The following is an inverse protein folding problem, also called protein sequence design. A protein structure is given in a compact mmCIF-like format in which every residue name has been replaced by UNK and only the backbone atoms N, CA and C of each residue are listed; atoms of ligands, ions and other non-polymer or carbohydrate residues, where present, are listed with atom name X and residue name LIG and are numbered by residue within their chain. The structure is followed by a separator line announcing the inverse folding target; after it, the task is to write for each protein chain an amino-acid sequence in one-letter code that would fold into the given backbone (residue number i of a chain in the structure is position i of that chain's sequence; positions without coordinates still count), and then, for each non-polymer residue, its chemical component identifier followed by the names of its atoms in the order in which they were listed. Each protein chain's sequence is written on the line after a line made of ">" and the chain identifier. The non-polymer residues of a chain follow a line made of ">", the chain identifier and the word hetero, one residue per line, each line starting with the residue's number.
data_IF_563979278369
#
_entry.id   IF_563979278369
#
_cell.length_a   1.000
_cell.length_b   1.000
_cell.length_c   1.000
_cell.angle_alpha   90.00
_cell.angle_beta   90.00
_cell.angle_gamma   90.00
#
_symmetry.space_group_name_H-M   'P 1'
#
loop_
_entity.id
_entity.type
_entity.pdbx_description
1 polymer ?
#
# COMPACT_ATOMS: atom_id res chain seq x y z
N UNK A 1 17.89 40.71 50.91
CA UNK A 1 18.13 39.32 51.24
C UNK A 1 17.88 39.18 49.56
N UNK A 2 19.09 39.21 48.82
CA UNK A 2 19.14 38.98 47.37
C UNK A 2 19.55 37.58 47.13
N UNK A 3 18.60 36.76 46.44
CA UNK A 3 18.64 35.51 46.38
C UNK A 3 19.63 35.26 44.48
N UNK A 4 20.74 35.14 44.62
CA UNK A 4 21.03 34.46 43.78
C UNK A 4 21.16 33.83 42.66
N UNK A 5 19.63 33.73 41.38
CA UNK A 5 19.65 33.02 40.69
C UNK A 5 20.99 31.98 40.01
N UNK A 6 21.30 30.56 40.44
CA UNK A 6 22.22 29.89 39.53
C UNK A 6 21.58 30.06 38.14
N UNK A 7 21.78 30.93 37.17
CA UNK A 7 21.27 30.72 35.79
C UNK A 7 22.25 29.45 34.97
N UNK A 8 21.68 28.28 35.06
CA UNK A 8 22.84 27.14 33.93
C UNK A 8 23.03 27.58 33.02
N UNK A 9 24.21 27.79 32.83
CA UNK A 9 24.72 28.46 31.24
C UNK A 9 24.86 27.22 30.60
N UNK A 10 24.52 27.22 29.50
CA UNK A 10 24.94 25.83 28.42
C UNK A 10 25.68 26.10 27.02
N UNK A 11 26.64 25.36 26.58
CA UNK A 11 27.34 25.69 26.04
C UNK A 11 26.58 25.66 24.41
N UNK A 12 27.78 26.79 23.41
CA UNK A 12 26.84 27.32 22.11
C UNK A 12 26.67 25.62 21.44
N UNK A 13 27.75 24.81 21.38
CA UNK A 13 27.15 23.36 21.17
C UNK A 13 26.03 22.89 21.30
N UNK A 14 25.93 22.77 22.78
CA UNK A 14 24.55 22.56 23.20
C UNK A 14 23.37 22.34 22.62
N UNK A 15 23.28 23.84 22.33
CA UNK A 15 22.08 25.13 22.37
C UNK A 15 22.32 24.81 20.38
N UNK A 16 22.94 24.86 20.02
CA UNK A 16 22.89 24.41 18.75
C UNK A 16 22.30 23.03 18.29
N UNK A 17 22.34 21.76 19.16
CA UNK A 17 22.23 20.17 18.78
C UNK A 17 20.65 20.60 19.46
N UNK A 18 20.19 21.38 20.37
CA UNK A 18 18.90 21.63 21.01
C UNK A 18 18.00 22.17 19.76
N UNK A 19 18.67 23.66 18.99
CA UNK A 19 17.97 24.21 18.16
C UNK A 19 17.78 23.08 17.08
N UNK A 20 18.92 22.46 16.18
CA UNK A 20 18.87 21.27 15.30
C UNK A 20 17.14 20.28 15.82
N UNK A 21 17.54 19.61 16.51
CA UNK A 21 16.44 18.82 17.41
C UNK A 21 15.50 19.57 17.06
N UNK A 22 15.12 20.31 17.45
CA UNK A 22 13.44 21.39 17.78
C UNK A 22 13.24 21.38 16.44
N UNK A 23 14.21 21.51 15.96
CA UNK A 23 13.13 22.37 14.26
C UNK A 23 13.29 21.11 13.39
N UNK A 24 14.40 20.01 13.34
CA UNK A 24 13.73 18.58 12.87
C UNK A 24 12.18 17.98 13.63
N UNK A 25 12.23 18.03 14.80
CA UNK A 25 11.00 18.04 15.21
C UNK A 25 10.10 18.71 14.58
N UNK A 26 10.11 20.02 14.97
CA UNK A 26 8.62 20.97 14.41
C UNK A 26 8.95 20.69 12.91
N UNK A 27 9.67 20.40 11.96
CA UNK A 27 9.33 20.51 10.54
C UNK A 27 8.75 19.07 10.12
N UNK A 28 9.19 17.86 11.17
CA UNK A 28 8.51 16.24 11.30
C UNK A 28 6.92 16.67 11.24
N UNK A 29 6.87 17.14 12.68
CA UNK A 29 5.35 16.90 12.94
C UNK A 29 4.20 18.18 12.06
N UNK A 30 4.68 19.33 11.16
CA UNK A 30 4.16 20.01 10.71
C UNK A 30 3.94 19.46 9.31
N UNK A 31 4.71 18.94 8.33
CA UNK A 31 4.77 18.03 7.19
C UNK A 31 3.72 16.55 7.45
N UNK A 32 3.83 16.04 8.28
CA UNK A 32 2.83 15.10 8.99
C UNK A 32 1.50 15.38 9.00
N UNK A 33 1.39 16.65 9.49
CA UNK A 33 -0.15 16.92 9.40
C UNK A 33 -0.17 17.36 8.30
N UNK A 34 0.48 18.61 7.62
CA UNK A 34 -0.06 18.79 6.45
C UNK A 34 -0.48 17.84 5.56
N UNK A 35 0.20 16.80 5.33
CA UNK A 35 0.42 15.58 4.34
C UNK A 35 -0.86 14.81 4.84
N UNK A 36 -1.69 14.69 6.28
CA UNK A 36 -2.66 13.76 6.62
C UNK A 36 -3.69 15.17 6.21
N UNK A 37 -3.91 16.28 6.22
CA UNK A 37 -4.87 16.60 5.82
C UNK A 37 -4.76 16.78 4.19
N UNK A 38 -4.22 17.07 3.60
CA UNK A 38 -4.57 16.92 2.33
C UNK A 38 -4.66 16.09 1.62
N UNK A 39 -4.19 14.68 2.04
CA UNK A 39 -4.81 13.31 1.81
C UNK A 39 -6.44 12.92 2.18
N UNK A 40 -6.64 13.20 3.65
CA UNK A 40 -7.88 13.44 4.32
C UNK A 40 -8.80 13.98 2.84
N UNK A 41 -8.53 15.21 2.79
CA UNK A 41 -9.61 16.11 1.48
C UNK A 41 -9.63 15.65 0.18
N UNK A 42 -8.37 15.31 -0.18
CA UNK A 42 -8.45 15.12 -1.83
C UNK A 42 -8.64 13.64 -1.94
N UNK A 43 -8.77 12.58 -1.24
CA UNK A 43 -9.52 11.12 -1.25
C UNK A 43 -10.61 10.90 -0.78
N UNK A 44 -10.65 11.68 0.42
CA UNK A 44 -11.88 11.29 0.97
C UNK A 44 -13.21 12.33 0.68
N UNK A 45 -13.23 12.35 -0.62
CA UNK A 45 -14.58 13.47 -1.29
C UNK A 45 -14.98 12.82 -2.10
N UNK A 46 -16.32 13.37 -3.00
CA UNK A 46 -16.90 12.88 -3.87
C UNK A 46 -16.10 12.67 -4.86
N UNK A 47 -16.28 11.76 -5.88
CA UNK A 47 -15.89 10.82 -6.93
C UNK A 47 -15.50 11.92 -7.47
N UNK A 48 -16.20 12.89 -8.48
CA UNK A 48 -15.74 14.13 -9.51
C UNK A 48 -14.78 14.74 -8.97
N UNK A 49 -14.45 14.64 -7.88
CA UNK A 49 -13.46 16.22 -6.84
C UNK A 49 -12.20 15.28 -6.37
N UNK A 50 -12.17 13.42 -6.37
CA UNK A 50 -11.01 12.83 -5.90
C UNK A 50 -10.14 13.28 -6.85
N UNK A 51 -8.87 12.51 -5.77
CA UNK A 51 -7.78 13.30 -6.94
C UNK A 51 -7.62 11.38 -7.43
N UNK A 52 -7.02 12.16 -8.91
CA UNK A 52 -7.06 11.09 -9.59
C UNK A 52 -8.60 10.76 -11.19
N UNK A 53 -9.28 11.39 -10.23
CA UNK A 53 -10.35 12.08 -11.13
C UNK A 53 -10.55 12.33 -12.37
N UNK A 54 -9.62 13.01 -13.05
CA UNK A 54 -9.72 13.53 -14.64
C UNK A 54 -8.59 13.12 -14.94
N UNK A 55 -6.96 12.75 -14.66
CA UNK A 55 -6.15 12.61 -15.47
C UNK A 55 -5.27 11.23 -15.09
N UNK A 56 -6.18 10.61 -13.90
CA UNK A 56 -5.21 9.28 -13.31
C UNK A 56 -4.74 9.69 -12.73
N UNK A 57 -3.19 9.07 -12.56
CA UNK A 57 -2.39 8.77 -12.00
C UNK A 57 -0.98 10.02 -12.10
N UNK A 58 -1.54 10.79 -13.01
CA UNK A 58 -0.60 11.99 -13.00
C UNK A 58 -0.48 13.18 -12.69
N UNK A 59 -1.83 13.13 -11.88
CA UNK A 59 -2.63 14.10 -11.07
C UNK A 59 -1.93 13.77 -9.54
N UNK A 60 -1.47 12.24 -9.30
CA UNK A 60 -1.14 11.73 -8.29
C UNK A 60 0.53 12.17 -8.07
N UNK A 61 1.37 11.91 -9.54
CA UNK A 61 2.53 12.28 -9.49
C UNK A 61 2.92 14.37 -8.72
N UNK A 62 1.81 14.29 -9.34
CA UNK A 62 2.13 15.95 -8.97
C UNK A 62 2.18 16.75 -7.57
N UNK A 63 1.17 15.75 -6.89
CA UNK A 63 1.22 16.36 -5.27
C UNK A 63 2.44 16.25 -4.46
N UNK A 64 2.27 17.33 -3.78
CA UNK A 64 3.54 17.22 -2.47
C UNK A 64 3.66 16.17 -2.03
N UNK A 65 3.17 15.50 -1.14
CA UNK A 65 3.21 14.11 -0.95
C UNK A 65 4.32 13.21 -1.57
N UNK A 66 4.15 13.26 -3.20
CA UNK A 66 4.85 12.36 -3.41
C UNK A 66 6.20 13.13 -4.48
N UNK A 67 6.38 14.46 -3.87
CA UNK A 67 7.45 15.14 -4.28
C UNK A 67 8.64 14.06 -4.01
N UNK A 68 9.43 13.89 -5.35
CA UNK A 68 11.16 12.90 -5.16
C UNK A 68 11.03 11.75 -5.26
N UNK A 69 9.65 11.26 -5.57
CA UNK A 69 9.88 9.85 -6.05
C UNK A 69 10.13 9.78 -6.91
N UNK A 70 10.47 8.77 -7.17
CA UNK A 70 11.32 8.49 -8.91
C UNK A 70 9.98 6.86 -8.79
N UNK A 71 9.16 7.71 -10.40
CA UNK A 71 7.63 6.59 -10.28
C UNK A 71 8.64 5.63 -11.17
N UNK A 72 9.67 5.89 -12.43
CA UNK A 72 9.86 4.98 -13.22
C UNK A 72 11.12 3.73 -12.04
N UNK A 73 11.66 4.48 -11.34
CA UNK A 73 12.32 3.13 -10.73
C UNK A 73 11.91 2.80 -9.81
N UNK A 74 11.06 3.01 -9.14
CA UNK A 74 10.38 2.84 -7.44
C UNK A 74 10.09 1.35 -7.27
N UNK A 75 10.46 0.41 -8.33
CA UNK A 75 10.30 -0.69 -7.75
C UNK A 75 11.73 -1.40 -7.81
N UNK A 76 12.53 -0.71 -7.98
CA UNK A 76 14.23 -1.23 -7.90
C UNK A 76 15.02 -0.98 -6.41
N UNK A 77 14.20 -0.08 -5.93
CA UNK A 77 14.93 0.38 -4.75
C UNK A 77 14.59 -0.19 -3.84
N UNK A 78 15.07 -0.35 -2.43
CA UNK A 78 14.80 -1.69 -1.43
C UNK A 78 13.52 -0.70 -1.07
N UNK A 79 12.59 -1.77 -0.51
CA UNK A 79 11.10 -1.53 0.33
C UNK A 79 11.57 -0.70 1.77
N UNK A 80 10.74 0.00 2.05
CA UNK A 80 11.04 0.59 3.38
C UNK A 80 10.99 -0.13 4.84
N UNK A 81 10.09 -1.58 4.60
CA UNK A 81 9.91 -2.34 5.58
C UNK A 81 10.55 -3.54 4.64
N UNK A 82 11.51 -3.95 5.36
CA UNK A 82 11.59 -6.07 4.60
C UNK A 82 11.08 -6.28 5.32
N UNK A 83 10.53 -7.51 4.46
CA UNK A 83 9.37 -8.90 4.90
C UNK A 83 11.16 -9.80 5.58
N UNK A 84 10.96 -10.66 6.67
CA UNK A 84 11.77 -11.84 7.13
C UNK A 84 10.71 -13.05 6.63
N UNK A 85 11.66 -13.85 5.89
CA UNK A 85 11.13 -15.21 5.67
C UNK A 85 12.68 -16.33 6.15
N UNK A 86 11.81 -17.02 7.02
CA UNK A 86 12.86 -17.82 7.46
C UNK A 86 12.81 -19.10 6.50
N UNK A 87 11.45 -19.58 5.79
CA UNK A 87 11.75 -20.97 4.67
C UNK A 87 10.40 -20.35 3.38
N UNK A 88 10.43 -21.34 2.64
CA UNK A 88 9.42 -21.44 1.58
C UNK A 88 8.38 -21.99 1.63
N UNK A 89 7.38 -22.17 2.76
CA UNK A 89 6.39 -22.41 3.71
C UNK A 89 6.51 -21.70 4.97
N UNK A 90 6.81 -20.72 5.57
CA UNK A 90 6.87 -19.97 6.07
C UNK A 90 5.79 -18.88 6.38
N UNK A 91 4.93 -19.74 7.27
CA UNK A 91 3.65 -18.48 7.15
C UNK A 91 3.20 -17.28 8.17
N UNK A 92 4.84 -16.90 9.09
CA UNK A 92 4.91 -16.21 9.93
C UNK A 92 4.25 -14.79 9.85
N UNK A 93 4.32 -14.25 8.67
CA UNK A 93 3.46 -13.32 8.05
C UNK A 93 2.21 -13.32 8.14
N UNK A 94 1.49 -14.41 8.23
CA UNK A 94 0.08 -14.25 8.60
C UNK A 94 -1.01 -14.13 9.39
N UNK A 95 -2.23 -14.35 9.56
CA UNK A 95 -2.49 -14.42 10.44
C UNK A 95 -3.14 -15.77 11.24
N UNK A 96 -3.42 -16.21 12.32
CA UNK A 96 -3.72 -17.56 12.34
C UNK A 96 -5.69 -17.48 12.25
N UNK A 97 -6.25 -18.16 11.26
CA UNK A 97 -7.50 -18.33 11.46
C UNK A 97 -7.98 -19.99 11.67
N UNK A 98 -9.12 -19.60 12.68
CA UNK A 98 -9.64 -20.89 13.21
C UNK A 98 -10.37 -21.65 12.25
N UNK A 99 -10.44 -23.30 12.51
CA UNK A 99 -10.63 -23.52 11.37
C UNK A 99 -12.42 -23.74 11.77
N UNK A 100 -12.89 -23.04 10.74
CA UNK A 100 -14.49 -22.91 10.58
C UNK A 100 -15.12 -24.01 9.73
N UNK A 101 -15.70 -24.20 10.42
CA UNK A 101 -16.55 -25.87 9.92
C UNK A 101 -17.57 -25.11 8.62
N UNK A 102 -16.98 -24.76 7.65
CA UNK A 102 -17.81 -24.67 6.57
C UNK A 102 -19.10 -25.79 6.08
N UNK A 103 -19.84 -25.19 6.42
CA UNK A 103 -21.14 -25.98 6.09
C UNK A 103 -21.58 -26.04 4.84
N UNK A 104 -20.59 -26.43 3.73
CA UNK A 104 -20.95 -25.99 2.74
C UNK A 104 -21.98 -27.64 2.15
N UNK A 105 -22.93 -27.59 1.57
CA UNK A 105 -23.90 -28.18 1.50
C UNK A 105 -23.82 -28.74 0.03
N UNK A 106 -23.49 -30.20 0.24
CA UNK A 106 -23.23 -31.02 -0.54
C UNK A 106 -23.53 -30.85 -1.76
N UNK A 107 -22.76 -30.98 -3.05
CA UNK A 107 -23.27 -30.45 -4.22
C UNK A 107 -24.65 -31.67 -4.88
N UNK A 108 -25.42 -31.03 -5.35
CA UNK A 108 -26.80 -31.65 -5.62
C UNK A 108 -26.21 -32.90 -7.02
N UNK A 109 -27.05 -34.12 -6.30
CA UNK A 109 -26.82 -35.35 -7.14
C UNK A 109 -27.13 -34.70 -8.56
N UNK A 110 -26.04 -35.16 -9.82
CA UNK A 110 -26.58 -34.71 -10.59
C UNK A 110 -27.67 -35.19 -11.44
N UNK A 111 -29.14 -34.70 -12.03
CA UNK A 111 -29.86 -35.55 -12.12
C UNK A 111 -29.64 -36.00 -13.81
N UNK A 112 -30.15 -36.97 -14.13
CA UNK A 112 -29.88 -37.79 -15.12
C UNK A 112 -30.48 -36.97 -16.28
N UNK A 113 -29.24 -36.37 -17.58
CA UNK A 113 -29.61 -36.14 -18.61
C UNK A 113 -29.41 -34.43 -18.89
N UNK A 114 -29.08 -33.66 -17.87
CA UNK A 114 -29.17 -32.28 -17.50
C UNK A 114 -28.01 -31.67 -17.06
N UNK A 115 -27.14 -31.21 -18.36
CA UNK A 115 -25.95 -30.72 -18.86
C UNK A 115 -25.76 -29.34 -17.20
N UNK A 116 -25.32 -29.66 -16.63
CA UNK A 116 -25.69 -28.24 -15.07
C UNK A 116 -24.95 -27.40 -15.64
N UNK A 117 -25.79 -26.40 -15.60
CA UNK A 117 -25.69 -24.79 -15.81
C UNK A 117 -24.59 -24.33 -14.91
N UNK A 118 -24.00 -25.04 -13.71
CA UNK A 118 -23.15 -24.89 -12.83
C UNK A 118 -21.67 -25.08 -13.54
N UNK A 119 -21.21 -25.60 -14.62
CA UNK A 119 -20.33 -26.09 -15.53
C UNK A 119 -19.84 -24.82 -15.71
N UNK A 120 -21.04 -23.89 -16.66
CA UNK A 120 -20.93 -23.24 -17.56
C UNK A 120 -20.57 -22.01 -16.72
N UNK A 121 -20.83 -21.73 -15.21
CA UNK A 121 -19.85 -20.51 -14.41
C UNK A 121 -18.63 -20.66 -14.53
N UNK A 122 -18.05 -21.86 -15.02
CA UNK A 122 -16.05 -21.94 -14.74
C UNK A 122 -15.75 -22.15 -15.84
N UNK A 123 -16.38 -21.62 -16.94
CA UNK A 123 -15.85 -21.81 -18.27
C UNK A 123 -15.36 -20.73 -18.61
N UNK A 124 -13.81 -21.03 -18.81
CA UNK A 124 -12.49 -20.21 -19.38
C UNK A 124 -12.05 -19.87 -17.64
N UNK A 125 -12.28 -20.71 -16.16
CA UNK A 125 -11.32 -20.42 -15.15
C UNK A 125 -10.23 -20.94 -15.35
N UNK A 126 -10.20 -21.86 -15.89
CA UNK A 126 -8.56 -22.40 -16.00
C UNK A 126 -7.40 -21.42 -16.42
N UNK A 127 -6.81 -20.87 -15.91
CA UNK A 127 -5.45 -20.55 -16.49
C UNK A 127 -4.43 -21.26 -16.58
N UNK A 128 -3.10 -21.48 -17.14
CA UNK A 128 -2.00 -22.28 -17.77
C UNK A 128 -0.85 -20.83 -18.50
N UNK A 129 0.13 -20.29 -17.01
CA UNK A 129 0.78 -19.23 -17.62
C UNK A 129 1.76 -19.37 -18.49
N UNK A 130 1.63 -21.00 -18.88
CA UNK A 130 3.18 -21.31 -19.60
C UNK A 130 2.53 -21.93 -20.98
N UNK A 131 1.32 -22.31 -21.39
CA UNK A 131 0.50 -23.00 -22.53
C UNK A 131 0.32 -21.52 -22.95
N UNK A 132 0.66 -21.79 -24.61
CA UNK A 132 0.24 -20.69 -25.35
C UNK A 132 -1.07 -20.44 -26.34
N UNK A 133 -1.57 -21.42 -25.34
CA UNK A 133 -3.50 -21.23 -25.19
C UNK A 133 -3.98 -20.46 -24.80
N UNK A 134 -3.31 -19.62 -23.46
CA UNK A 134 -4.21 -18.55 -22.48
C UNK A 134 -4.23 -17.34 -23.51
N UNK A 135 -5.33 -16.89 -24.14
CA UNK A 135 -5.41 -15.96 -24.79
C UNK A 135 -4.77 -14.59 -24.48
N UNK A 136 -3.76 -14.48 -24.96
CA UNK A 136 -2.71 -13.37 -24.56
C UNK A 136 -2.24 -13.09 -26.30
N UNK A 137 -2.89 -12.00 -26.87
CA UNK A 137 -2.56 -10.88 -27.83
C UNK A 137 -3.24 -11.98 -29.85
N UNK A 138 -3.50 -11.45 -30.40
CA UNK A 138 -3.49 -11.35 -31.56
C UNK A 138 -2.06 -11.74 -32.00
N UNK A 139 -1.96 -12.84 -33.35
CA UNK A 139 -0.85 -13.30 -33.66
C UNK A 139 -0.42 -11.69 -34.97
N UNK A 140 0.63 -11.09 -34.32
CA UNK A 140 1.08 -10.11 -35.61
C UNK A 140 2.09 -11.22 -36.70
N UNK A 141 1.08 -11.35 -37.59
CA UNK A 141 1.43 -11.38 -39.03
C UNK A 141 2.84 -10.98 -39.42
N UNK A 142 3.91 -11.27 -39.45
CA UNK A 142 4.92 -10.74 -40.30
C UNK A 142 4.62 -11.56 -41.81
#
# INVERSE_FOLDING_TARGET
>A
MTATENTIRFSVHTLDKATKAKVTLENYYTNLIAQHVERKQRFCCEAERRLGSQKGIEELKLVPFFRGVDWEHIRERPAAIPVEVKSIDDTSNFDDFPDVKLEIPAAPLPQDGEVSYKDWVFINYTFKRFEGLTQRGTPTKK
#
